data_IF_746194439091
#
_entry.id   IF_746194439091
#
_cell.length_a   1.000
_cell.length_b   1.000
_cell.length_c   1.000
_cell.angle_alpha   90.00
_cell.angle_beta   90.00
_cell.angle_gamma   90.00
#
_symmetry.space_group_name_H-M   'P 1'
#
loop_
_entity.id
_entity.type
_entity.pdbx_description
1 polymer ?
#
# COMPACT_ATOMS: atom_id res chain seq x y z
N UNK A 1 -11.40 18.81 -5.79
CA UNK A 1 -11.33 18.08 -4.93
C UNK A 1 -9.76 17.97 -5.28
N UNK A 2 -8.86 18.09 -4.32
CA UNK A 2 -6.87 18.59 -4.63
C UNK A 2 -6.69 17.72 -3.08
N UNK A 3 -5.88 16.11 -3.64
CA UNK A 3 -5.05 15.17 -2.97
C UNK A 3 -3.41 15.46 -2.99
N UNK A 4 -3.09 15.79 -2.14
CA UNK A 4 -1.55 16.17 -2.41
C UNK A 4 -0.76 15.00 -1.41
N UNK A 5 -0.42 14.29 -2.60
CA UNK A 5 -0.07 12.90 -1.90
C UNK A 5 2.06 13.15 -1.30
N UNK A 6 2.59 12.52 -0.39
CA UNK A 6 3.97 13.02 -0.17
C UNK A 6 4.16 14.81 0.18
N UNK A 7 2.71 15.06 1.31
CA UNK A 7 2.91 16.60 1.10
C UNK A 7 3.99 16.97 2.11
N UNK A 8 4.80 16.46 3.14
CA UNK A 8 5.46 16.40 3.58
C UNK A 8 7.02 17.14 2.95
N UNK A 9 6.77 17.00 1.23
CA UNK A 9 7.93 17.29 0.27
C UNK A 9 7.27 18.17 0.01
N UNK A 10 5.98 19.13 0.05
CA UNK A 10 5.70 20.12 -0.38
C UNK A 10 6.38 21.49 -0.05
N UNK A 11 6.82 22.05 -0.91
CA UNK A 11 7.07 23.65 -0.51
C UNK A 11 6.63 24.10 0.60
N UNK A 12 6.83 24.69 1.57
CA UNK A 12 5.93 25.24 2.60
C UNK A 12 5.46 26.67 2.05
N UNK A 13 5.82 27.40 0.89
CA UNK A 13 5.11 28.49 0.33
C UNK A 13 3.83 28.01 -0.76
N UNK A 14 3.96 26.75 -0.86
CA UNK A 14 2.70 25.73 -1.64
C UNK A 14 1.55 25.43 -0.75
N UNK A 15 1.91 24.91 0.75
CA UNK A 15 1.11 24.84 1.58
C UNK A 15 0.45 25.78 2.50
N UNK A 16 1.33 27.36 2.41
CA UNK A 16 0.76 28.38 2.83
C UNK A 16 -0.22 29.14 1.85
N UNK A 17 -0.09 28.78 0.40
CA UNK A 17 -1.17 29.00 -0.87
C UNK A 17 -2.47 28.11 -0.99
N UNK A 18 -2.13 26.86 -0.62
CA UNK A 18 -3.01 25.90 -0.11
C UNK A 18 -4.10 26.34 1.25
N UNK A 19 -3.36 26.98 2.18
CA UNK A 19 -4.75 27.82 3.01
C UNK A 19 -5.44 28.81 2.62
N UNK A 20 -4.56 29.37 1.59
CA UNK A 20 -5.52 30.88 1.55
C UNK A 20 -6.76 29.96 0.20
N UNK A 21 -6.17 29.48 -0.19
CA UNK A 21 -7.00 29.06 -1.27
C UNK A 21 -8.67 28.13 -0.61
N UNK A 22 -8.17 27.58 0.09
CA UNK A 22 -9.25 26.92 1.47
C UNK A 22 -9.97 27.37 1.98
N UNK A 23 -9.86 28.88 2.44
CA UNK A 23 -10.22 29.87 3.07
C UNK A 23 -11.53 30.49 2.73
N UNK A 24 -12.47 30.14 3.48
CA UNK A 24 -13.80 29.90 3.28
C UNK A 24 -14.45 31.64 2.97
N UNK A 25 -13.79 32.30 2.96
CA UNK A 25 -13.73 33.53 3.29
C UNK A 25 -14.23 34.61 1.43
N UNK A 26 -14.69 33.41 0.42
CA UNK A 26 -15.22 33.76 -0.65
C UNK A 26 -16.48 33.47 -1.29
N UNK A 27 -17.29 34.80 -0.39
CA UNK A 27 -18.36 34.76 -0.92
C UNK A 27 -19.65 33.85 -1.30
N UNK A 28 -19.35 32.67 -1.67
CA UNK A 28 -20.64 31.56 -2.06
C UNK A 28 -19.97 29.76 -1.81
N UNK A 29 -19.19 29.26 -2.14
CA UNK A 29 -18.47 28.24 -1.57
C UNK A 29 -17.30 27.78 -1.12
N UNK A 30 -16.89 26.84 -0.42
CA UNK A 30 -15.47 25.92 -0.28
C UNK A 30 -14.79 25.83 -1.85
N UNK A 31 -14.05 26.97 -2.16
CA UNK A 31 -13.51 26.41 -3.45
C UNK A 31 -12.58 25.40 -3.73
N UNK A 32 -11.96 24.85 -2.48
CA UNK A 32 -11.35 23.96 -2.67
C UNK A 32 -10.90 22.70 -1.66
N UNK A 33 -12.07 21.34 -1.53
CA UNK A 33 -11.65 20.62 -0.70
C UNK A 33 -10.02 19.54 -0.97
N UNK A 34 -9.28 19.65 0.12
CA UNK A 34 -7.71 19.62 -0.16
C UNK A 34 -8.00 18.54 1.11
N UNK A 35 -7.16 17.24 0.52
CA UNK A 35 -6.76 16.16 1.32
C UNK A 35 -5.11 16.15 0.91
N UNK A 36 -4.32 16.02 2.47
CA UNK A 36 -3.33 16.00 2.38
C UNK A 36 -3.10 14.76 3.22
N UNK A 37 -2.04 13.76 1.97
CA UNK A 37 -1.57 12.44 2.50
C UNK A 37 0.13 12.55 2.71
N UNK A 38 0.60 12.00 3.53
CA UNK A 38 1.74 11.61 3.46
C UNK A 38 1.89 10.70 4.72
N UNK A 39 3.42 10.70 5.05
CA UNK A 39 3.84 9.70 6.29
C UNK A 39 4.03 10.51 7.71
N UNK A 40 4.49 10.25 8.69
CA UNK A 40 4.38 10.48 10.35
C UNK A 40 5.05 11.60 10.21
N UNK A 41 6.11 12.17 9.39
CA UNK A 41 6.43 13.59 9.21
C UNK A 41 5.68 14.26 9.02
N UNK A 42 4.50 14.28 8.29
CA UNK A 42 3.73 15.38 7.72
C UNK A 42 3.08 16.19 9.09
N UNK A 43 2.46 15.36 9.72
CA UNK A 43 1.77 16.06 11.30
C UNK A 43 2.64 16.13 12.42
N UNK A 44 3.83 16.26 11.92
CA UNK A 44 4.62 16.91 13.13
C UNK A 44 5.94 18.30 11.92
N UNK A 45 5.77 18.67 10.97
CA UNK A 45 5.93 19.38 10.09
C UNK A 45 4.50 20.58 10.03
N UNK A 46 3.52 19.92 10.04
CA UNK A 46 2.04 20.63 10.19
C UNK A 46 2.39 21.77 11.66
N UNK A 47 3.24 21.13 12.85
CA UNK A 47 3.22 21.71 14.16
C UNK A 47 4.27 23.10 14.36
N UNK A 48 4.73 23.09 13.18
CA UNK A 48 6.12 24.20 13.11
C UNK A 48 5.44 25.23 13.12
N UNK A 49 6.52 26.49 13.17
CA UNK A 49 5.19 27.87 13.30
C UNK A 49 5.54 28.46 11.89
N UNK A 50 5.67 27.91 11.36
CA UNK A 50 5.16 28.55 9.75
C UNK A 50 4.53 28.06 9.67
N UNK A 51 3.94 26.69 9.32
CA UNK A 51 2.47 26.03 9.15
C UNK A 51 1.68 26.00 9.82
N UNK A 52 1.92 25.77 11.62
CA UNK A 52 0.78 26.00 12.10
C UNK A 52 -0.38 26.89 12.10
N UNK A 53 -0.50 27.61 11.57
CA UNK A 53 -1.95 28.40 10.95
C UNK A 53 -2.57 27.79 10.09
N UNK A 54 -2.35 26.34 8.96
CA UNK A 54 -2.36 25.38 8.37
C UNK A 54 -2.79 24.52 9.36
N UNK A 55 -1.37 23.76 10.16
CA UNK A 55 -1.72 22.50 10.50
C UNK A 55 -3.77 22.51 11.50
N UNK A 56 -3.68 23.99 11.88
CA UNK A 56 -4.79 24.57 12.94
C UNK A 56 -6.46 24.57 12.33
N UNK A 57 -6.07 24.26 11.01
CA UNK A 57 -7.33 24.64 10.21
C UNK A 57 -7.79 23.03 9.57
N UNK A 58 -7.00 22.06 9.72
CA UNK A 58 -6.84 20.16 9.91
C UNK A 58 -8.16 19.98 10.71
N UNK A 59 -9.21 19.89 10.42
CA UNK A 59 -10.58 19.69 11.43
C UNK A 59 -9.93 17.67 11.17
N UNK A 60 -10.18 17.01 10.44
CA UNK A 60 -9.98 15.21 10.43
C UNK A 60 -8.58 14.94 10.05
N UNK A 61 -8.17 14.31 10.79
CA UNK A 61 -6.50 13.67 10.80
C UNK A 61 -6.86 12.33 11.07
N UNK A 62 -6.67 11.03 9.97
CA UNK A 62 -6.48 9.91 9.55
C UNK A 62 -5.45 9.53 10.04
N UNK A 63 -4.72 8.44 11.09
CA UNK A 63 -3.59 7.35 10.85
C UNK A 63 -4.00 6.40 10.32
N UNK A 64 -3.35 5.81 9.27
CA UNK A 64 -3.53 4.83 8.78
C UNK A 64 -2.48 3.39 9.31
N UNK A 65 -3.05 2.67 10.14
CA UNK A 65 -1.94 1.66 10.82
C UNK A 65 -1.93 0.25 9.52
N UNK A 66 -1.00 -0.49 9.85
CA UNK A 66 -1.09 -1.87 9.23
C UNK A 66 -2.59 -2.71 9.36
N UNK A 67 -3.09 -3.12 8.05
CA UNK A 67 -4.40 -3.47 7.81
C UNK A 67 -4.21 -5.12 8.28
N UNK A 68 -5.16 -5.37 9.06
CA UNK A 68 -5.81 -6.32 9.19
C UNK A 68 -6.19 -7.70 8.63
N UNK A 69 -5.72 -8.83 8.92
CA UNK A 69 -5.80 -10.11 8.30
C UNK A 69 -6.97 -9.91 7.46
N UNK A 70 -8.32 -9.90 7.81
CA UNK A 70 -9.41 -9.58 7.18
C UNK A 70 -9.30 -8.75 6.26
N UNK A 71 -8.60 -7.56 6.43
CA UNK A 71 -9.03 -6.57 5.76
C UNK A 71 -8.21 -6.86 4.31
N UNK A 72 -6.88 -7.65 4.11
CA UNK A 72 -6.32 -8.00 3.12
C UNK A 72 -6.38 -9.12 2.78
N UNK A 73 -7.03 -10.10 3.32
CA UNK A 73 -7.66 -11.23 2.80
C UNK A 73 -9.08 -10.09 1.68
N UNK A 74 -10.40 -9.62 2.54
CA UNK A 74 -11.05 -8.74 1.55
C UNK A 74 -10.18 -8.10 0.66
N UNK A 75 -9.09 -7.52 0.61
CA UNK A 75 -8.69 -6.78 -0.57
C UNK A 75 -8.52 -7.76 -2.11
N UNK A 76 -7.56 -9.13 -1.33
CA UNK A 76 -7.57 -9.95 -2.38
C UNK A 76 -8.45 -10.45 -2.90
N UNK A 77 -9.83 -11.26 -2.42
CA UNK A 77 -10.63 -11.46 -2.73
C UNK A 77 -11.19 -10.56 -3.61
N UNK A 78 -11.40 -8.99 -3.35
CA UNK A 78 -12.10 -8.21 -4.33
C UNK A 78 -11.25 -8.36 -5.46
N UNK A 79 -10.09 -8.18 -5.55
CA UNK A 79 -9.15 -8.59 -6.53
C UNK A 79 -9.22 -9.46 -7.63
N UNK A 80 -9.17 -10.53 -7.10
CA UNK A 80 -9.57 -11.83 -7.96
C UNK A 80 -10.89 -11.50 -8.05
N UNK A 81 -12.13 -11.22 -7.59
CA UNK A 81 -12.99 -11.49 -8.10
C UNK A 81 -12.90 -10.04 -9.14
N UNK A 82 -13.20 -9.20 -9.14
CA UNK A 82 -13.05 -8.08 -10.10
C UNK A 82 -12.33 -8.20 -11.35
N UNK A 83 -11.47 -9.19 -11.42
CA UNK A 83 -10.36 -10.36 -12.45
C UNK A 83 -10.93 -11.20 -13.11
N UNK A 84 -12.15 -11.58 -12.44
CA UNK A 84 -12.79 -12.31 -13.13
C UNK A 84 -12.96 -14.24 -12.51
N UNK A 85 -11.95 -13.98 -11.90
CA UNK A 85 -11.06 -15.43 -11.49
C UNK A 85 -10.93 -16.03 -9.60
N UNK A 86 -12.59 -15.36 -8.81
CA UNK A 86 -12.27 -15.47 -7.20
C UNK A 86 -11.62 -16.79 -7.06
N UNK A 87 -11.46 -18.19 -7.97
CA UNK A 87 -10.65 -19.53 -7.51
C UNK A 87 -9.71 -19.34 -7.76
N UNK A 88 -8.61 -18.78 -8.78
CA UNK A 88 -7.37 -18.50 -9.05
C UNK A 88 -6.41 -19.43 -7.92
N UNK A 89 -6.61 -19.11 -6.75
CA UNK A 89 -5.57 -18.74 -5.48
C UNK A 89 -6.05 -19.73 -4.73
N UNK A 90 -5.36 -20.60 -4.22
CA UNK A 90 -6.05 -21.88 -3.05
C UNK A 90 -6.39 -20.81 -1.49
N UNK A 91 -7.05 -21.27 -1.34
CA UNK A 91 -7.12 -20.22 0.61
C UNK A 91 -6.42 -20.93 1.36
N UNK A 92 -5.65 -21.79 1.04
CA UNK A 92 -4.38 -21.74 1.59
C UNK A 92 -3.22 -20.90 1.54
N UNK A 93 -2.85 -20.85 -0.42
CA UNK A 93 -2.08 -19.43 -0.36
C UNK A 93 -2.90 -18.21 -0.26
N UNK A 94 -3.62 -17.96 -0.33
CA UNK A 94 -4.07 -16.59 0.36
C UNK A 94 -4.13 -16.25 2.00
N UNK A 95 -4.23 -17.44 2.24
CA UNK A 95 -3.91 -16.82 3.87
C UNK A 95 -2.26 -16.67 4.06
N UNK A 96 -1.59 -18.28 3.65
CA UNK A 96 -0.01 -17.85 3.48
C UNK A 96 0.58 -15.99 3.44
N UNK A 97 0.00 -15.49 2.04
CA UNK A 97 0.10 -14.70 1.36
C UNK A 97 -0.17 -13.29 2.21
N UNK A 98 -1.24 -13.53 3.03
CA UNK A 98 -1.73 -12.45 3.99
C UNK A 98 -0.97 -12.26 5.56
N UNK A 99 -0.33 -13.74 5.64
CA UNK A 99 0.17 -13.80 6.95
C UNK A 99 2.04 -13.38 6.50
N UNK A 100 2.27 -13.63 5.40
CA UNK A 100 3.65 -12.86 5.04
C UNK A 100 3.39 -11.52 4.79
N UNK A 101 2.58 -10.63 4.07
CA UNK A 101 2.33 -8.98 4.24
C UNK A 101 2.19 -8.75 5.61
N UNK A 102 1.79 -9.25 6.38
CA UNK A 102 2.13 -8.68 7.69
C UNK A 102 1.27 -7.45 7.72
N UNK A 103 0.12 -7.28 7.46
CA UNK A 103 -1.07 -6.50 7.39
C UNK A 103 -0.02 -5.07 6.20
N UNK A 104 0.58 -5.12 5.07
CA UNK A 104 1.10 -4.52 4.37
C UNK A 104 0.59 -4.79 2.68
N UNK A 105 -0.21 -3.93 2.24
CA UNK A 105 -0.91 -4.39 1.29
C UNK A 105 0.36 -3.84 -0.13
N UNK A 106 1.19 -3.31 -0.17
CA UNK A 106 2.59 -3.65 -1.10
C UNK A 106 3.24 -4.52 -1.00
N UNK A 107 3.39 -5.06 -0.04
CA UNK A 107 4.29 -6.68 -0.07
C UNK A 107 3.24 -7.87 -0.87
N UNK A 108 1.67 -7.54 -0.29
CA UNK A 108 1.07 -8.33 -0.90
C UNK A 108 0.81 -8.84 -2.27
N UNK A 109 0.62 -7.35 -2.39
CA UNK A 109 0.01 -7.02 -4.00
C UNK A 109 1.78 -7.61 -4.63
N UNK A 110 3.08 -7.34 -4.70
CA UNK A 110 3.95 -7.64 -5.06
C UNK A 110 4.22 -8.94 -5.02
N UNK A 111 3.96 -9.92 -3.74
CA UNK A 111 3.97 -11.55 -3.37
C UNK A 111 2.89 -11.74 -4.17
N UNK A 112 1.94 -11.38 -4.94
CA UNK A 112 0.86 -11.40 -5.89
C UNK A 112 1.29 -11.45 -7.27
N UNK A 113 1.96 -10.59 -7.69
CA UNK A 113 2.23 -10.19 -8.81
C UNK A 113 2.98 -11.50 -9.58
N UNK A 114 4.39 -11.36 -8.17
CA UNK A 114 5.22 -12.52 -8.64
C UNK A 114 4.85 -14.00 -9.19
N UNK A 115 4.00 -14.20 -8.36
CA UNK A 115 3.35 -15.44 -8.48
C UNK A 115 2.30 -15.62 -9.45
N UNK A 116 1.53 -14.74 -9.75
CA UNK A 116 0.95 -14.77 -11.31
C UNK A 116 1.53 -14.26 -12.23
N UNK A 117 2.51 -14.31 -12.25
CA UNK A 117 3.55 -14.25 -13.25
C UNK A 117 4.29 -15.20 -13.40
N UNK A 118 4.44 -15.75 -12.50
CA UNK A 118 5.15 -17.31 -12.41
C UNK A 118 4.40 -18.31 -13.19
N UNK A 119 3.12 -18.28 -12.60
CA UNK A 119 2.02 -18.98 -12.78
C UNK A 119 1.37 -18.96 -14.08
N UNK A 120 1.90 -18.34 -14.75
CA UNK A 120 1.39 -17.41 -16.54
C UNK A 120 2.25 -17.94 -17.11
N UNK A 121 3.83 -17.83 -17.19
CA UNK A 121 4.61 -18.68 -17.52
C UNK A 121 4.76 -19.81 -17.24
N UNK A 122 4.00 -20.34 -16.61
CA UNK A 122 3.81 -22.21 -16.61
C UNK A 122 2.55 -22.76 -17.21
N UNK A 123 2.27 -21.93 -17.63
CA UNK A 123 0.33 -21.94 -17.74
C UNK A 123 -0.33 -22.94 -17.02
N UNK A 124 0.04 -22.16 -15.35
CA UNK A 124 -1.10 -23.09 -14.87
C UNK A 124 -2.13 -22.36 -14.22
N UNK A 125 -3.63 -23.44 -14.39
CA UNK A 125 -5.05 -23.33 -14.03
C UNK A 125 -4.94 -22.26 -12.96
N UNK A 126 -4.47 -22.56 -11.58
CA UNK A 126 -4.60 -22.65 -10.23
C UNK A 126 -3.15 -22.60 -9.59
N UNK A 127 -3.16 -21.19 -8.91
CA UNK A 127 -1.82 -20.65 -7.84
C UNK A 127 -2.24 -21.49 -6.54
N UNK A 128 -1.06 -22.44 -5.83
CA UNK A 128 -1.05 -23.07 -4.96
C UNK A 128 -0.01 -22.92 -3.68
N UNK A 129 0.20 -23.49 -2.55
CA UNK A 129 1.37 -23.13 -1.20
C UNK A 129 2.85 -23.60 -2.04
N UNK A 130 2.35 -24.49 -3.08
CA UNK A 130 4.14 -25.42 -3.31
C UNK A 130 4.39 -24.29 -4.59
N UNK A 131 4.13 -23.36 -5.62
CA UNK A 131 4.44 -22.50 -6.39
C UNK A 131 5.02 -21.39 -5.26
N UNK A 132 3.84 -21.49 -4.36
CA UNK A 132 4.92 -20.22 -3.53
C UNK A 132 6.09 -20.15 -2.89
N UNK A 133 5.67 -21.46 -2.25
CA UNK A 133 7.79 -22.02 -1.64
C UNK A 133 8.55 -22.15 -2.99
N UNK A 134 7.99 -22.50 -4.33
CA UNK A 134 9.02 -22.76 -5.50
C UNK A 134 9.37 -21.14 -5.58
N UNK A 135 8.96 -20.54 -5.46
CA UNK A 135 9.08 -19.16 -6.11
C UNK A 135 10.19 -18.17 -5.38
N UNK A 136 9.82 -18.26 -3.70
CA UNK A 136 10.22 -17.44 -2.76
C UNK A 136 11.13 -18.80 -2.15
N UNK A 137 11.37 -19.92 -2.20
CA UNK A 137 12.14 -20.06 -1.32
C UNK A 137 14.13 -19.73 -1.65
N UNK A 138 14.93 -19.54 -0.82
CA UNK A 138 16.17 -18.93 -0.99
C UNK A 138 17.21 -20.10 -2.13
N UNK A 139 17.61 -19.74 -2.96
CA UNK A 139 18.77 -20.25 -3.66
C UNK A 139 19.35 -21.69 -2.92
N UNK A 140 18.97 -22.77 -3.10
CA UNK A 140 20.09 -23.83 -2.32
C UNK A 140 21.44 -23.59 -3.09
N UNK A 141 22.18 -23.61 -1.77
CA UNK A 141 23.67 -23.46 -2.10
C UNK A 141 24.06 -24.92 -2.85
N UNK A 142 25.00 -25.21 -4.05
CA UNK A 142 25.27 -26.33 -4.58
C UNK A 142 25.82 -27.29 -3.37
N UNK A 143 24.80 -28.24 -3.38
CA UNK A 143 25.96 -29.15 -2.27
C UNK A 143 27.42 -29.46 -2.69
N UNK A 144 28.36 -29.12 -1.95
CA UNK A 144 29.81 -29.32 -2.30
C UNK A 144 30.33 -30.88 -2.82
N UNK A 145 30.45 -31.52 -3.99
CA UNK A 145 30.87 -32.60 -4.78
C UNK A 145 32.38 -33.40 -3.68
N UNK A 146 31.47 -34.13 -2.46
CA UNK A 146 32.39 -35.16 -1.78
C UNK A 146 33.40 -35.97 -2.72
N UNK A 147 34.37 -35.27 -3.36
CA UNK A 147 35.65 -36.54 -3.98
C UNK A 147 36.41 -37.39 -3.10
N UNK A 148 35.19 -38.48 -3.49
CA UNK A 148 36.14 -39.98 -3.03
C UNK A 148 37.60 -39.91 -3.68
N UNK A 149 37.67 -40.17 -2.44
CA UNK A 149 39.64 -40.27 -2.46
C UNK A 149 39.45 -41.92 -2.99
#
# INVERSE_FOLDING_TARGET
>A
MLILDEAQEALTQVLCELRILASKDFDARQLLCVIFAGDGRLPERLRTPELLPLGSRIRRRLHLDYASRDDLTACLDHLLEAAGNLALMTPELKATLVDHAAGNYRILMNLCDELLAAGADRGLPRLDEKLYLEVFSPPQRPKASTKKR
#
